data_IF_800919538468
#
_entry.id   IF_800919538468
#
_cell.length_a   1.000
_cell.length_b   1.000
_cell.length_c   1.000
_cell.angle_alpha   90.00
_cell.angle_beta   90.00
_cell.angle_gamma   90.00
#
_symmetry.space_group_name_H-M   'P 1'
#
loop_
_entity.id
_entity.type
_entity.pdbx_description
1 polymer ?
#
# COMPACT_ATOMS: atom_id res chain seq x y z
N UNK A 1 -7.89 -3.09 8.88
CA UNK A 1 -6.42 -2.92 8.36
C UNK A 1 -6.18 -2.02 6.72
N UNK A 2 -7.65 -3.04 6.03
CA UNK A 2 -7.63 -1.99 4.60
C UNK A 2 -7.74 -0.85 4.39
N UNK A 3 -8.86 -0.54 5.80
CA UNK A 3 -9.26 0.96 5.37
C UNK A 3 -8.31 1.97 6.17
N UNK A 4 -7.51 1.62 6.90
CA UNK A 4 -6.31 3.11 7.03
C UNK A 4 -5.01 2.31 6.04
N UNK A 5 -4.95 1.06 5.35
CA UNK A 5 -4.12 1.59 4.06
C UNK A 5 -4.61 2.20 3.07
N UNK A 6 -6.09 2.26 2.71
CA UNK A 6 -6.49 3.06 1.87
C UNK A 6 -6.33 4.61 1.57
N UNK A 7 -7.03 4.89 2.79
CA UNK A 7 -6.34 6.22 3.66
C UNK A 7 -5.15 6.86 3.40
N UNK A 8 -4.16 6.28 3.60
CA UNK A 8 -2.77 6.60 3.51
C UNK A 8 -2.30 6.70 1.88
N UNK A 9 -3.05 6.01 1.20
CA UNK A 9 -2.81 5.73 -0.19
C UNK A 9 -3.69 7.28 -0.92
N UNK A 10 -4.62 7.62 -0.37
CA UNK A 10 -5.42 8.65 -1.00
C UNK A 10 -4.54 9.98 -0.86
N UNK A 11 -3.55 9.94 0.09
CA UNK A 11 -2.75 11.21 -0.06
C UNK A 11 -1.96 10.92 -1.57
N UNK A 12 -1.97 9.99 -1.77
CA UNK A 12 -0.53 9.82 -3.03
C UNK A 12 -1.20 9.95 -4.61
N UNK A 13 -2.54 9.65 -4.49
CA UNK A 13 -3.54 9.31 -5.79
C UNK A 13 -4.68 10.84 -5.90
N UNK A 14 -5.24 10.21 -7.09
CA UNK A 14 -6.49 11.54 -7.33
C UNK A 14 -7.82 10.47 -7.52
N UNK A 15 -7.72 9.49 -7.53
CA UNK A 15 -8.51 8.23 -7.20
C UNK A 15 -9.58 8.43 -6.48
N UNK A 16 -10.79 8.56 -6.84
CA UNK A 16 -11.94 8.46 -5.63
C UNK A 16 -11.49 7.16 -4.44
N UNK A 17 -12.40 7.46 -3.64
CA UNK A 17 -12.47 6.06 -2.85
C UNK A 17 -13.54 4.52 -3.55
N UNK A 18 -14.00 5.15 -3.79
CA UNK A 18 -15.15 4.51 -4.51
C UNK A 18 -14.60 3.44 -5.70
N UNK A 19 -13.57 4.58 -6.38
CA UNK A 19 -13.07 3.38 -7.25
C UNK A 19 -11.92 2.12 -6.77
N UNK A 20 -11.26 2.59 -5.81
CA UNK A 20 -10.14 1.39 -4.91
C UNK A 20 -10.87 0.25 -4.82
N UNK A 21 -10.25 -1.09 -4.85
CA UNK A 21 -10.47 -1.87 -4.64
C UNK A 21 -9.50 -2.36 -4.13
N UNK A 22 -9.80 -3.80 -3.51
CA UNK A 22 -8.42 -4.47 -2.87
C UNK A 22 -7.77 -5.18 -4.18
N UNK A 23 -8.73 -5.40 -5.74
CA UNK A 23 -7.74 -5.46 -6.39
C UNK A 23 -7.09 -5.14 -7.41
N UNK A 24 -7.28 -3.14 -6.72
CA UNK A 24 -6.56 -2.30 -7.44
C UNK A 24 -5.15 -2.47 -7.50
N UNK A 25 -4.19 -2.10 -8.48
CA UNK A 25 -2.69 -2.47 -8.76
C UNK A 25 -2.21 -1.08 -8.70
N UNK A 26 -0.89 -0.96 -7.66
CA UNK A 26 -0.31 0.22 -7.72
C UNK A 26 0.32 1.13 -9.13
N UNK A 27 1.01 -0.13 -9.55
CA UNK A 27 1.38 0.51 -11.00
C UNK A 27 0.26 0.55 -12.39
N UNK A 28 -0.29 -0.93 -12.32
CA UNK A 28 -1.25 -0.30 -13.47
C UNK A 28 -2.67 0.15 -13.68
N UNK A 29 -3.25 0.50 -12.50
CA UNK A 29 -4.66 1.09 -12.39
C UNK A 29 -4.11 2.56 -11.24
N UNK A 30 -3.07 2.55 -10.41
CA UNK A 30 -3.41 3.80 -9.78
C UNK A 30 -1.64 4.26 -10.50
N UNK A 31 -1.70 4.42 -11.41
CA UNK A 31 -0.27 4.85 -11.96
C UNK A 31 0.99 5.32 -11.48
N UNK A 32 0.74 4.62 -10.03
CA UNK A 32 1.90 5.19 -9.02
C UNK A 32 3.61 4.61 -9.65
N UNK A 33 4.59 5.52 -9.48
CA UNK A 33 5.71 5.31 -9.90
C UNK A 33 6.47 4.61 -8.49
N UNK A 34 7.61 4.35 -9.14
CA UNK A 34 8.91 3.95 -7.66
C UNK A 34 8.76 4.69 -6.76
N UNK A 35 9.28 5.76 -6.97
CA UNK A 35 9.55 6.64 -6.06
C UNK A 35 8.17 7.28 -5.01
N UNK A 36 7.07 7.24 -5.81
CA UNK A 36 5.75 7.20 -5.51
C UNK A 36 5.62 6.41 -3.99
N UNK A 37 5.48 5.06 -4.93
CA UNK A 37 5.25 3.30 -3.71
C UNK A 37 6.28 3.58 -2.33
N UNK A 38 7.80 4.14 -2.78
CA UNK A 38 8.65 3.80 -1.71
C UNK A 38 8.30 4.61 -0.82
N UNK A 39 7.94 6.03 -0.89
CA UNK A 39 7.82 7.05 -0.05
C UNK A 39 6.49 6.58 0.64
N UNK A 40 5.27 6.09 0.13
CA UNK A 40 4.16 5.62 0.75
C UNK A 40 4.57 4.81 1.91
N UNK A 41 4.73 3.34 1.34
CA UNK A 41 5.83 2.61 2.22
C UNK A 41 6.70 3.13 3.27
N UNK A 42 7.21 4.26 3.46
CA UNK A 42 8.35 4.62 4.24
C UNK A 42 6.93 5.09 5.09
N UNK A 43 6.07 6.15 4.75
CA UNK A 43 5.27 6.62 5.78
C UNK A 43 4.30 5.22 6.19
N UNK A 44 3.92 3.85 5.82
CA UNK A 44 3.36 3.32 6.84
C UNK A 44 4.05 2.28 7.28
N UNK A 45 5.42 2.41 7.17
CA UNK A 45 6.34 1.76 8.39
C UNK A 45 6.38 2.53 9.42
N UNK A 46 6.34 4.14 9.09
CA UNK A 46 6.06 4.45 10.41
C UNK A 46 4.95 4.22 11.26
N UNK A 47 3.75 4.23 10.56
CA UNK A 47 2.47 4.37 10.92
C UNK A 47 1.92 3.11 11.73
N UNK A 48 2.39 2.26 11.02
CA UNK A 48 2.39 0.64 11.80
C UNK A 48 3.02 0.02 12.38
N UNK A 49 4.46 0.86 12.81
CA UNK A 49 5.51 0.21 13.80
C UNK A 49 6.14 -1.01 12.89
N UNK A 50 6.21 -1.25 11.63
CA UNK A 50 6.67 -2.35 10.67
C UNK A 50 7.67 -1.88 10.03
N UNK A 51 8.49 -3.08 9.92
CA UNK A 51 9.46 -2.93 8.21
C UNK A 51 8.97 -3.78 7.20
N UNK A 52 9.10 -2.72 5.83
CA UNK A 52 8.74 -3.62 4.90
C UNK A 52 10.40 -3.76 4.33
N UNK A 53 10.57 -5.07 3.92
CA UNK A 53 11.92 -5.10 3.20
C UNK A 53 11.57 -4.57 1.74
N UNK A 54 12.48 -4.59 1.08
CA UNK A 54 12.75 -3.71 -0.52
C UNK A 54 12.04 -4.97 -1.02
N UNK A 55 13.23 -6.30 -1.07
CA UNK A 55 12.73 -7.08 -2.11
C UNK A 55 11.43 -7.88 -1.69
N UNK A 56 10.87 -7.40 -1.33
CA UNK A 56 9.44 -8.27 -0.76
C UNK A 56 8.49 -7.14 -1.92
N UNK A 57 8.50 -5.98 -1.70
CA UNK A 57 8.08 -5.22 -2.74
C UNK A 57 7.65 -5.58 -4.17
N UNK A 58 8.64 -6.48 -4.70
CA UNK A 58 8.32 -7.16 -6.00
C UNK A 58 7.28 -8.16 -6.08
N UNK A 59 6.87 -8.38 -4.57
CA UNK A 59 5.41 -9.24 -4.56
C UNK A 59 4.64 -8.19 -4.52
N UNK A 60 4.04 -7.42 -4.34
CA UNK A 60 3.16 -6.55 -3.55
C UNK A 60 2.50 -5.75 -5.04
N UNK A 61 1.63 -6.40 -5.37
CA UNK A 61 1.15 -5.35 -6.40
C UNK A 61 -0.02 -4.75 -6.81
N UNK A 62 -0.98 -5.07 -5.34
CA UNK A 62 -2.36 -4.74 -5.14
C UNK A 62 -2.57 -4.46 -3.81
N UNK A 63 -3.73 -3.66 -3.85
CA UNK A 63 -3.70 -3.01 -2.24
C UNK A 63 -3.79 -4.13 -1.14
N UNK A 64 -4.67 -5.10 -1.85
CA UNK A 64 -4.69 -6.66 -1.20
C UNK A 64 -3.48 -7.29 -0.96
N UNK A 65 -2.43 -7.64 -1.63
CA UNK A 65 -1.33 -7.55 -1.24
C UNK A 65 -0.20 -7.06 0.13
N UNK A 66 -0.89 -5.63 0.14
CA UNK A 66 0.33 -4.83 0.76
C UNK A 66 -0.61 -5.47 2.41
N UNK A 67 -2.12 -5.11 2.26
CA UNK A 67 -2.99 -5.52 3.11
C UNK A 67 -2.80 -6.66 3.94
N UNK A 68 -2.63 -7.48 3.33
CA UNK A 68 -2.17 -8.86 3.74
C UNK A 68 -0.26 -9.39 4.61
N UNK A 69 0.40 -8.61 3.67
CA UNK A 69 1.55 -8.22 4.34
C UNK A 69 1.93 -7.61 5.39
N UNK A 70 1.11 -6.48 5.16
CA UNK A 70 1.31 -6.04 6.54
C UNK A 70 0.83 -6.53 7.76
N UNK A 71 -0.84 -6.80 7.81
CA UNK A 71 -1.04 -7.53 8.47
C UNK A 71 -0.40 -8.96 9.42
N UNK A 72 0.18 -9.42 8.56
CA UNK A 72 0.87 -10.51 9.25
C UNK A 72 2.32 -9.78 9.89
N UNK A 73 2.97 -8.72 9.83
CA UNK A 73 3.64 -8.01 10.69
C UNK A 73 3.08 -7.23 11.99
N UNK A 74 2.35 -7.01 11.53
CA UNK A 74 1.57 -6.14 12.89
C UNK A 74 0.32 -7.65 13.89
N UNK A 75 0.34 -8.56 13.35
CA UNK A 75 -0.79 -9.29 14.09
C UNK A 75 -2.26 -9.03 13.84
N UNK A 76 -2.86 -8.77 12.76
CA UNK A 76 -4.13 -8.35 12.43
C UNK A 76 -4.59 -9.29 11.67
#
# INVERSE_FOLDING_TARGET
>A
MYEKIVGILLDYVEVPREEITPETRFLADLKMNSLDIMTMVGEMEEIFDSTIETEDLNEIWTIQDLVDYISERVGE
#
